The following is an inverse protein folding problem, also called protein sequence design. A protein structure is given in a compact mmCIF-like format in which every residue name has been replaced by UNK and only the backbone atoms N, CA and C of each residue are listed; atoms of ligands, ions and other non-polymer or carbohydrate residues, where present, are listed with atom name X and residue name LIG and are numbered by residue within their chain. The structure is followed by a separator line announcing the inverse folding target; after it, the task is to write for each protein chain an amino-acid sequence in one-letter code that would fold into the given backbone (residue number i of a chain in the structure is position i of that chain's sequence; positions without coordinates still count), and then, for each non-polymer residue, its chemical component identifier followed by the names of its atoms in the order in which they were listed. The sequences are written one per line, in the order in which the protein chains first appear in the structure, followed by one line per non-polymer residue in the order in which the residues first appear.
data_IF_745297100449
#
_entry.id   IF_745297100449
#
_cell.length_a   1.000
_cell.length_b   1.000
_cell.length_c   1.000
_cell.angle_alpha   90.00
_cell.angle_beta   90.00
_cell.angle_gamma   90.00
#
_symmetry.space_group_name_H-M   'P 1'
#
loop_
_entity.id
_entity.type
_entity.pdbx_description
1 polymer ?
#
# COMPACT_ATOMS: atom_id res chain seq x y z
N UNK A 1 -5.42 -3.37 16.73
CA UNK A 1 -4.46 -2.59 17.66
C UNK A 1 -3.23 -4.18 18.31
N UNK A 2 -2.08 -4.08 17.85
CA UNK A 2 -1.50 -5.69 18.23
C UNK A 2 -0.60 -5.36 18.99
N UNK A 3 -0.13 -6.09 19.72
CA UNK A 3 0.98 -5.86 20.66
C UNK A 3 2.28 -5.72 19.70
N UNK A 4 3.18 -4.48 20.31
CA UNK A 4 4.23 -5.00 19.62
C UNK A 4 5.50 -6.26 20.06
N UNK A 5 5.90 -6.96 19.25
CA UNK A 5 7.00 -7.81 19.41
C UNK A 5 8.31 -7.46 20.53
N UNK A 6 8.44 -8.13 21.32
CA UNK A 6 9.14 -8.12 22.28
C UNK A 6 10.69 -7.85 21.70
N UNK A 7 11.08 -8.02 20.52
CA UNK A 7 12.63 -7.86 20.11
C UNK A 7 12.87 -7.03 19.42
N UNK A 8 11.43 -6.50 19.03
CA UNK A 8 11.17 -5.07 18.24
C UNK A 8 11.67 -3.67 18.51
N UNK A 9 10.43 -4.17 20.27
CA UNK A 9 10.68 -2.98 21.38
C UNK A 9 11.95 -2.49 21.95
N UNK A 10 12.75 -3.74 21.97
CA UNK A 10 14.16 -3.72 22.40
C UNK A 10 15.21 -2.94 21.46
N UNK A 11 15.04 -3.65 20.14
CA UNK A 11 15.51 -2.82 19.04
C UNK A 11 15.44 -1.29 19.02
N UNK A 12 13.78 -0.87 18.73
CA UNK A 12 13.53 0.15 18.94
C UNK A 12 14.37 0.84 20.46
N UNK A 13 14.28 0.66 21.29
CA UNK A 13 14.75 1.36 22.74
C UNK A 13 15.98 1.68 22.20
N UNK A 14 17.01 0.63 22.09
CA UNK A 14 18.46 0.96 21.78
C UNK A 14 18.32 1.50 20.70
N UNK A 15 17.85 1.88 19.80
CA UNK A 15 18.53 2.97 18.58
C UNK A 15 17.81 4.19 18.71
N UNK A 16 17.34 4.50 19.94
CA UNK A 16 16.55 5.58 20.50
C UNK A 16 17.31 6.23 21.46
N UNK A 17 17.94 5.26 22.08
CA UNK A 17 18.85 5.86 23.47
C UNK A 17 20.68 5.48 23.46
N UNK A 18 20.87 4.25 22.66
CA UNK A 18 22.17 4.09 22.53
C UNK A 18 23.00 4.47 20.82
N UNK A 19 22.59 3.84 20.18
CA UNK A 19 22.82 3.31 18.40
C UNK A 19 21.86 4.75 17.44
N UNK A 20 21.53 5.86 18.46
CA UNK A 20 20.67 7.18 17.85
C UNK A 20 22.05 8.05 16.84
N UNK A 21 21.16 8.23 15.64
CA UNK A 21 21.86 9.10 14.53
C UNK A 21 21.32 9.37 13.53
N UNK A 22 21.48 10.76 12.84
CA UNK A 22 20.91 11.10 11.58
C UNK A 22 21.29 10.33 10.56
N UNK A 23 20.81 9.52 9.79
CA UNK A 23 21.56 8.52 8.83
C UNK A 23 21.46 9.63 7.67
N UNK A 24 21.82 11.22 7.19
CA UNK A 24 21.80 11.84 6.46
C UNK A 24 23.40 12.78 7.25
N UNK A 25 23.48 12.26 8.16
CA UNK A 25 25.23 12.59 8.28
C UNK A 25 26.08 12.26 8.13
N UNK A 26 27.21 12.97 7.51
CA UNK A 26 28.51 12.26 6.86
C UNK A 26 29.67 11.85 8.52
N UNK A 27 29.11 11.93 9.67
CA UNK A 27 30.02 11.44 10.51
C UNK A 27 29.50 10.07 11.55
N UNK A 28 30.82 9.21 11.92
CA UNK A 28 30.36 8.01 12.17
C UNK A 28 29.06 7.24 12.86
N UNK A 29 28.34 8.37 14.08
CA UNK A 29 27.05 8.13 14.42
C UNK A 29 25.90 8.11 13.00
N UNK A 30 26.05 8.75 12.09
CA UNK A 30 25.12 8.98 11.04
C UNK A 30 25.37 7.97 10.09
N UNK A 31 26.53 7.11 9.73
CA UNK A 31 26.43 5.92 8.70
C UNK A 31 26.08 4.74 9.42
N UNK A 32 26.70 5.07 10.66
CA UNK A 32 25.99 3.61 11.97
C UNK A 32 24.31 3.86 11.38
N UNK A 33 23.86 4.33 11.79
CA UNK A 33 22.17 4.50 11.58
C UNK A 33 21.90 4.69 10.08
N UNK A 34 22.64 4.73 9.12
CA UNK A 34 22.47 4.81 7.55
C UNK A 34 22.91 3.01 7.35
N UNK A 35 23.41 2.54 7.76
CA UNK A 35 23.49 1.09 7.83
C UNK A 35 22.63 0.38 8.37
N UNK A 36 21.79 0.43 9.94
CA UNK A 36 20.99 0.23 10.41
C UNK A 36 19.73 0.20 9.74
N UNK A 37 19.42 0.98 8.88
CA UNK A 37 18.48 1.58 7.75
C UNK A 37 18.51 0.43 6.21
N UNK A 38 19.62 0.54 6.35
CA UNK A 38 19.89 -0.56 5.01
C UNK A 38 19.88 -1.82 4.86
N UNK A 39 20.39 -2.34 6.34
CA UNK A 39 19.94 -3.84 6.86
C UNK A 39 18.35 -4.26 7.00
N UNK A 40 17.61 -3.29 7.38
CA UNK A 40 16.45 -3.49 7.16
C UNK A 40 15.98 -3.29 6.30
N UNK A 41 15.97 -2.78 5.33
CA UNK A 41 15.37 -2.78 3.60
C UNK A 41 15.71 -4.37 2.98
N UNK A 42 17.23 -4.64 3.48
CA UNK A 42 18.18 -5.57 2.67
C UNK A 42 16.88 -7.25 2.95
N UNK A 43 17.21 -7.21 4.63
CA UNK A 43 15.32 -8.20 4.90
C UNK A 43 14.55 -8.25 4.43
N UNK A 44 13.48 -6.82 4.60
CA UNK A 44 12.63 -7.03 4.14
C UNK A 44 12.39 -7.04 2.83
N UNK A 45 13.49 -6.65 1.68
CA UNK A 45 13.04 -7.31 0.13
C UNK A 45 13.55 -8.38 -0.27
N UNK A 46 14.47 -8.84 0.36
CA UNK A 46 14.77 -10.44 0.47
C UNK A 46 13.30 -11.29 0.96
N UNK A 47 12.30 -10.92 2.32
CA UNK A 47 11.16 -11.67 2.12
C UNK A 47 10.18 -11.15 1.37
N UNK A 48 10.24 -10.37 0.98
CA UNK A 48 8.84 -9.80 -0.49
C UNK A 48 9.68 -10.10 -1.73
N UNK A 49 10.71 -10.76 -1.75
CA UNK A 49 11.81 -10.92 -3.35
C UNK A 49 11.69 -9.57 -3.93
N UNK A 50 11.86 -8.70 -3.51
CA UNK A 50 11.88 -7.08 -4.51
C UNK A 50 12.90 -6.67 -4.26
N UNK A 51 13.34 -5.70 -4.81
CA UNK A 51 15.06 -4.72 -4.82
C UNK A 51 14.59 -4.20 -3.65
N UNK A 52 15.62 -3.66 -3.02
CA UNK A 52 15.88 -2.73 -2.09
C UNK A 52 15.07 -1.40 -2.40
N UNK A 53 15.55 -0.77 -3.57
CA UNK A 53 14.97 0.68 -3.95
C UNK A 53 13.64 0.91 -4.27
N UNK A 54 12.65 -0.21 -4.01
CA UNK A 54 11.33 -0.45 -4.25
C UNK A 54 11.21 -0.70 -2.64
N UNK A 55 11.70 -0.40 -1.65
CA UNK A 55 10.61 0.06 -0.25
C UNK A 55 11.35 1.16 0.24
N UNK A 56 10.15 2.16 0.61
CA UNK A 56 9.97 3.15 1.16
C UNK A 56 9.25 2.89 2.61
N UNK A 57 10.30 3.84 3.32
CA UNK A 57 9.88 3.29 4.70
C UNK A 57 8.88 5.36 5.28
N UNK A 58 7.25 4.93 5.73
CA UNK A 58 7.04 5.84 6.03
C UNK A 58 6.55 5.86 7.71
N UNK A 59 5.72 6.82 7.87
CA UNK A 59 5.70 6.98 9.37
C UNK A 59 4.36 5.88 9.59
N UNK A 60 3.68 5.01 8.82
CA UNK A 60 2.95 4.58 9.11
C UNK A 60 1.72 4.30 7.66
N UNK A 61 0.40 3.22 8.47
CA UNK A 61 0.26 2.78 7.38
C UNK A 61 -0.50 4.02 5.95
N UNK A 62 -1.36 5.05 6.99
CA UNK A 62 -2.33 6.20 6.29
C UNK A 62 -0.92 7.72 5.52
N UNK A 63 0.22 7.54 5.74
CA UNK A 63 1.21 8.07 4.92
C UNK A 63 1.67 6.59 3.30
N UNK A 64 1.32 5.48 3.88
CA UNK A 64 2.30 4.52 3.04
C UNK A 64 0.97 4.50 1.92
N UNK A 65 -0.37 4.52 2.39
CA UNK A 65 -1.75 4.63 1.91
C UNK A 65 -1.95 5.55 0.85
N UNK A 66 -1.73 6.84 1.13
CA UNK A 66 -1.86 8.31 0.86
C UNK A 66 -0.73 8.51 -0.22
N UNK A 67 0.99 7.84 0.05
CA UNK A 67 1.94 7.76 -1.34
C UNK A 67 1.37 6.97 -2.57
N UNK A 68 1.18 5.73 -1.99
CA UNK A 68 0.91 5.08 -2.88
C UNK A 68 -0.26 5.07 -3.96
N UNK A 69 -1.59 5.22 -3.30
CA UNK A 69 -2.58 5.61 -4.41
C UNK A 69 -2.59 7.48 -4.85
N UNK A 70 -2.57 8.10 -4.07
CA UNK A 70 -2.41 9.76 -4.65
C UNK A 70 -1.71 9.89 -5.37
N UNK A 71 0.05 9.41 -5.14
CA UNK A 71 0.79 9.26 -6.08
C UNK A 71 1.05 8.69 -7.66
N UNK A 72 0.42 7.23 -7.23
CA UNK A 72 0.22 6.83 -8.43
C UNK A 72 -0.67 7.65 -9.37
N UNK A 73 -1.91 7.68 -9.08
CA UNK A 73 -2.83 8.23 -9.80
C UNK A 73 -2.67 9.30 -10.26
N UNK A 74 -1.74 10.33 -9.86
CA UNK A 74 -1.09 11.76 -10.38
C UNK A 74 -0.34 11.42 -11.50
N UNK A 75 0.86 10.44 -11.21
CA UNK A 75 1.40 9.53 -12.11
C UNK A 75 0.69 9.16 -13.31
N UNK A 76 0.06 8.37 -13.19
CA UNK A 76 -0.90 8.03 -14.25
C UNK A 76 -2.14 8.59 -15.05
N UNK A 77 -2.05 9.96 -14.56
CA UNK A 77 -3.78 10.36 -14.88
C UNK A 77 -3.50 10.92 -16.15
N UNK A 78 -2.33 10.46 -17.17
CA UNK A 78 -2.34 10.33 -19.04
C UNK A 78 -2.93 9.23 -19.15
N UNK A 79 -2.72 8.13 -18.87
CA UNK A 79 -3.42 7.37 -18.91
C UNK A 79 -4.59 6.64 -19.01
N UNK A 80 -5.23 7.00 -17.62
CA UNK A 80 -6.39 7.52 -17.43
C UNK A 80 -7.11 8.06 -16.20
N UNK A 81 -8.23 7.90 -15.69
CA UNK A 81 -8.72 8.74 -14.76
C UNK A 81 -10.10 7.82 -14.06
N UNK A 82 -9.71 6.81 -14.07
CA UNK A 82 -10.61 5.91 -13.01
C UNK A 82 -9.81 4.82 -11.96
N UNK A 83 -10.24 4.65 -11.21
CA UNK A 83 -10.04 3.64 -10.10
C UNK A 83 -10.95 2.89 -9.32
N UNK A 84 -10.30 2.22 -9.09
CA UNK A 84 -11.52 0.79 -8.68
C UNK A 84 -11.05 0.65 -7.00
N UNK A 85 -11.82 0.85 -6.08
CA UNK A 85 -12.07 0.87 -4.48
C UNK A 85 -12.93 -0.30 -4.08
N UNK A 86 -13.01 -1.02 -2.37
CA UNK A 86 -14.11 -1.40 -1.95
C UNK A 86 -14.96 -0.46 -1.20
N UNK A 87 -15.86 -0.69 -0.68
CA UNK A 87 -16.83 -0.10 0.11
C UNK A 87 -16.47 -0.18 1.56
N UNK A 88 -15.33 -1.43 1.70
CA UNK A 88 -15.49 -1.67 2.63
C UNK A 88 -13.87 -1.27 3.78
N UNK A 89 -13.15 -0.87 2.92
CA UNK A 89 -11.88 0.23 2.77
C UNK A 89 -11.77 0.65 4.28
N UNK A 90 -10.00 0.78 4.78
CA UNK A 90 -9.97 1.62 5.76
C UNK A 90 -9.75 3.05 5.28
N UNK A 91 -10.59 3.50 6.51
CA UNK A 91 -10.42 5.34 5.91
C UNK A 91 -9.45 5.95 5.78
N UNK A 92 -8.41 5.58 5.51
CA UNK A 92 -6.82 6.08 5.30
C UNK A 92 -7.34 6.00 3.79
N UNK A 93 -7.54 4.50 3.16
CA UNK A 93 -7.91 4.54 1.44
C UNK A 93 -9.04 5.52 1.49
N UNK A 94 -9.80 4.92 1.90
CA UNK A 94 -11.34 5.95 1.44
C UNK A 94 -11.22 7.70 1.57
N UNK A 95 -10.64 7.74 2.35
CA UNK A 95 -10.01 9.31 2.26
C UNK A 95 -9.19 9.94 1.27
N UNK A 96 -8.20 8.82 0.78
CA UNK A 96 -8.00 9.10 -0.20
C UNK A 96 -8.47 9.48 -1.77
N UNK A 97 -9.37 8.45 -1.30
CA UNK A 97 -9.95 7.96 -2.79
C UNK A 97 -11.24 9.16 -2.87
N UNK A 98 -11.78 9.82 -1.76
CA UNK A 98 -12.46 10.98 -1.84
C UNK A 98 -11.66 12.06 -2.09
N UNK A 99 -10.89 12.41 -1.96
CA UNK A 99 -9.90 13.83 -2.35
C UNK A 99 -9.27 13.62 -3.59
N UNK A 100 -8.84 12.19 -4.57
CA UNK A 100 -9.09 12.46 -5.85
C UNK A 100 -10.16 12.28 -6.70
N UNK A 101 -11.02 11.96 -5.99
CA UNK A 101 -12.14 11.84 -6.45
C UNK A 101 -12.71 13.69 -7.19
N UNK A 102 -12.65 14.89 -5.82
CA UNK A 102 -12.52 15.87 -5.70
C UNK A 102 -11.55 16.75 -6.71
N UNK A 103 -10.16 15.67 -6.93
CA UNK A 103 -9.22 16.10 -8.05
C UNK A 103 -10.11 15.49 -9.49
N UNK A 104 -10.81 15.46 -9.37
CA UNK A 104 -11.45 14.83 -10.82
C UNK A 104 -10.89 13.51 -11.62
N UNK A 105 -10.71 12.87 -10.56
CA UNK A 105 -10.84 10.89 -11.08
C UNK A 105 -12.53 10.50 -10.62
N UNK A 106 -12.33 9.63 -11.12
CA UNK A 106 -13.81 8.69 -11.10
C UNK A 106 -13.35 7.66 -10.33
N UNK A 107 -13.99 7.64 -9.37
CA UNK A 107 -14.07 6.14 -8.32
C UNK A 107 -15.02 5.16 -8.21
N UNK A 108 -15.05 4.21 -8.29
CA UNK A 108 -15.70 2.95 -8.48
C UNK A 108 -15.77 2.24 -7.32
N UNK A 109 -16.44 2.16 -6.11
CA UNK A 109 -16.45 1.45 -4.78
C UNK A 109 -17.45 0.55 -5.15
N UNK A 110 -16.62 -0.74 -5.28
CA UNK A 110 -17.23 -2.41 -5.79
C UNK A 110 -18.11 -2.30 -4.15
N UNK A 111 -18.98 -2.93 -4.41
CA UNK A 111 -19.95 -3.73 -2.98
C UNK A 111 -19.41 -4.71 -2.81
N UNK A 112 -19.46 -5.55 -1.48
CA UNK A 112 -19.33 -6.91 -0.95
C UNK A 112 -20.33 -7.51 -0.64
N UNK A 113 -20.52 -9.27 -0.49
CA UNK A 113 -21.91 -9.94 -0.25
C UNK A 113 -21.80 -10.18 1.29
N UNK A 114 -22.37 -10.78 2.15
CA UNK A 114 -23.01 -10.75 3.30
C UNK A 114 -21.45 -11.22 4.56
N UNK A 115 -20.65 -12.16 3.76
CA UNK A 115 -19.68 -11.94 4.45
C UNK A 115 -18.37 -10.97 4.04
N UNK A 116 -18.65 -9.81 3.80
CA UNK A 116 -17.36 -8.80 3.37
C UNK A 116 -16.45 -9.24 2.34
N UNK A 117 -17.20 -9.82 1.21
CA UNK A 117 -15.87 -10.34 0.09
C UNK A 117 -16.50 -9.70 -1.12
N UNK A 118 -15.53 -9.71 -1.94
CA UNK A 118 -15.44 -8.96 -3.22
C UNK A 118 -15.73 -9.70 -4.12
N UNK A 119 -16.99 -9.32 -5.26
CA UNK A 119 -16.92 -10.41 -6.28
C UNK A 119 -16.37 -9.90 -7.41
N UNK A 120 -15.87 -11.18 -7.82
CA UNK A 120 -14.62 -11.04 -9.09
C UNK A 120 -15.55 -10.44 -10.44
N UNK A 121 -16.90 -10.63 -10.45
CA UNK A 121 -17.83 -10.46 -11.43
C UNK A 121 -17.95 -8.50 -11.28
N UNK A 122 -18.15 -8.38 -10.13
CA UNK A 122 -18.51 -6.98 -10.02
C UNK A 122 -17.08 -6.02 -10.62
N UNK A 123 -16.23 -6.56 -9.96
CA UNK A 123 -14.83 -5.87 -10.68
C UNK A 123 -14.89 -6.45 -12.01
N UNK A 124 -14.98 -6.97 -12.67
CA UNK A 124 -14.70 -7.67 -14.25
C UNK A 124 -15.93 -6.42 -14.70
N UNK A 125 -17.10 -6.18 -14.48
CA UNK A 125 -18.17 -5.33 -14.75
C UNK A 125 -17.55 -3.80 -14.88
N UNK A 126 -17.01 -3.29 -13.30
CA UNK A 126 -16.50 -2.02 -13.30
C UNK A 126 -15.35 -1.59 -14.08
N UNK A 127 -14.21 -2.44 -14.55
CA UNK A 127 -13.34 -2.21 -15.05
C UNK A 127 -13.54 -1.88 -16.61
N UNK A 128 -12.93 -0.67 -16.74
CA UNK A 128 -13.19 0.27 -17.86
C UNK A 128 -11.68 0.72 -18.91
N UNK A 129 -11.42 0.78 -20.01
CA UNK A 129 -10.26 1.38 -20.85
C UNK A 129 -8.91 2.21 -19.86
N UNK A 130 -10.49 3.00 -19.11
CA UNK A 130 -9.51 4.18 -18.47
C UNK A 130 -9.34 3.77 -16.49
N UNK A 131 -9.63 2.79 -16.52
CA UNK A 131 -9.47 2.43 -15.44
C UNK A 131 -7.54 2.13 -15.11
N UNK A 132 -6.40 2.79 -14.28
CA UNK A 132 -5.69 2.86 -14.01
C UNK A 132 -4.87 2.11 -12.28
N UNK A 133 -5.68 2.39 -11.64
CA UNK A 133 -5.66 1.75 -10.46
C UNK A 133 -6.52 0.72 -9.35
N UNK A 134 -6.75 -0.17 -9.37
CA UNK A 134 -7.09 -0.94 -8.58
C UNK A 134 -6.63 -1.08 -6.81
N UNK A 135 -7.88 -0.89 -6.14
CA UNK A 135 -7.06 -0.92 -4.43
C UNK A 135 -8.18 -1.75 -4.12
N UNK A 136 -8.01 -2.57 -3.33
CA UNK A 136 -8.48 -3.56 -2.38
C UNK A 136 -7.68 -4.74 -1.32
N UNK A 137 -7.81 -4.05 -0.25
CA UNK A 137 -7.34 -4.41 1.24
C UNK A 137 -7.52 -6.26 1.20
N UNK A 138 -6.23 -6.59 1.69
CA UNK A 138 -6.07 -8.60 1.73
C UNK A 138 -7.03 -8.79 3.09
N UNK A 139 -7.04 -8.26 3.80
CA UNK A 139 -7.68 -8.67 5.44
C UNK A 139 -8.99 -7.70 6.14
N UNK A 140 -10.58 -7.19 6.15
CA UNK A 140 -10.40 -6.26 6.45
C UNK A 140 -10.01 -6.53 8.16
N UNK A 141 -9.84 -5.55 9.13
CA UNK A 141 -9.36 -5.26 10.16
C UNK A 141 -10.48 -5.22 10.94
N UNK A 142 -11.34 -5.13 10.91
CA UNK A 142 -12.88 -5.24 11.68
C UNK A 142 -13.50 -6.53 11.83
N UNK A 143 -13.73 -6.33 10.78
CA UNK A 143 -14.61 -8.30 10.73
C UNK A 143 -13.64 -9.64 10.15
N UNK A 144 -12.78 -9.01 9.71
CA UNK A 144 -11.85 -10.65 9.44
C UNK A 144 -12.20 -10.68 8.04
N UNK A 145 -12.82 -10.30 6.92
CA UNK A 145 -12.95 -11.10 6.15
C UNK A 145 -11.86 -10.95 4.86
N UNK A 146 -11.60 -12.13 4.27
CA UNK A 146 -10.12 -12.50 3.68
C UNK A 146 -10.51 -12.54 1.88
N UNK A 147 -9.84 -10.69 1.77
CA UNK A 147 -10.01 -10.79 -0.27
C UNK A 147 -9.44 -11.47 -1.07
N UNK A 148 -10.01 -11.68 -2.36
CA UNK A 148 -9.55 -13.00 -3.00
C UNK A 148 -8.40 -12.11 -4.02
N UNK A 149 -7.61 -11.74 -3.17
CA UNK A 149 -6.36 -10.72 -3.70
C UNK A 149 -5.67 -11.80 -5.07
N UNK A 150 -5.28 -13.00 -5.11
CA UNK A 150 -4.31 -13.51 -5.81
C UNK A 150 -5.35 -13.66 -7.92
N UNK A 151 -6.77 -14.10 -7.39
CA UNK A 151 -7.67 -13.95 -8.03
C UNK A 151 -8.03 -12.76 -9.16
N UNK A 152 -7.75 -11.59 -8.32
CA UNK A 152 -7.86 -10.04 -8.42
C UNK A 152 -6.27 -9.73 -9.69
N UNK A 153 -5.70 -10.59 -9.20
CA UNK A 153 -3.92 -9.90 -9.58
C UNK A 153 -3.90 -10.74 -10.76
N UNK A 154 -4.25 -11.54 -10.88
CA UNK A 154 -4.11 -12.70 -12.20
C UNK A 154 -5.80 -11.81 -13.06
N UNK A 155 -6.60 -11.96 -12.70
CA UNK A 155 -7.37 -10.91 -13.40
C UNK A 155 -7.02 -9.32 -14.30
N UNK A 156 -6.30 -8.79 -13.63
CA UNK A 156 -5.42 -8.03 -13.86
C UNK A 156 -4.38 -7.84 -15.02
N UNK A 157 -3.82 -8.95 -14.47
CA UNK A 157 -2.39 -8.94 -15.08
C UNK A 157 -3.10 -9.65 -16.71
N UNK A 158 -3.92 -10.08 -16.88
CA UNK A 158 -4.47 -10.56 -18.34
C UNK A 158 -4.87 -9.14 -18.88
N UNK A 159 -5.03 -8.06 -18.55
CA UNK A 159 -5.70 -6.76 -19.38
C UNK A 159 -4.36 -6.54 -20.20
N UNK A 160 -4.72 -5.81 -21.57
CA UNK A 160 -4.23 -5.02 -22.44
C UNK A 160 -3.46 -4.15 -21.97
N UNK A 161 -3.66 -3.25 -20.96
CA UNK A 161 -3.27 -2.27 -20.35
C UNK A 161 -2.74 -2.74 -19.10
N UNK A 162 -1.85 -1.96 -18.54
CA UNK A 162 -1.19 -2.49 -16.98
C UNK A 162 -2.46 -1.42 -16.27
N UNK A 163 -2.78 -2.12 -15.14
CA UNK A 163 -3.67 -1.55 -14.05
C UNK A 163 -2.29 -1.56 -13.15
N UNK A 164 -2.50 -0.80 -12.23
CA UNK A 164 -1.94 -0.67 -11.14
C UNK A 164 -3.08 -1.71 -9.78
N UNK A 165 -1.87 -2.25 -8.98
CA UNK A 165 -2.48 -2.91 -7.91
C UNK A 165 -2.12 -2.98 -6.38
N UNK A 166 -3.07 -2.34 -6.02
CA UNK A 166 -2.67 -1.89 -4.54
C UNK A 166 -3.64 -2.81 -3.41
N UNK A 167 -2.54 -3.26 -2.37
CA UNK A 167 -2.84 -3.73 -1.26
C UNK A 167 -2.73 -4.07 0.00
#
# INVERSE_FOLDING_TARGET
TTRCYHKAAQKMCRLMTEDYGNPSSLHCKGVEAEQAIREAKKILAGSLKVQEKELYFTSGGTESDNLALIGCAFANQRAGKHLITTSIEHPAVLQAMKYLSEQGFRITYLPVDSYGVVRLADLEEALCPDTILVSVMYVNNEVGSLQPIAEIGRLLKNREKPILFHV
#
